data_IF_406850471194
#
_entry.id   IF_406850471194
#
_cell.length_a   1.000
_cell.length_b   1.000
_cell.length_c   1.000
_cell.angle_alpha   90.00
_cell.angle_beta   90.00
_cell.angle_gamma   90.00
#
_symmetry.space_group_name_H-M   'P 1'
#
loop_
_entity.id
_entity.type
_entity.pdbx_description
1 polymer ?
#
# COMPACT_ATOMS: atom_id res chain seq x y z
N UNK A 1 -16.11 -15.44 -7.58
CA UNK A 1 -15.35 -15.01 -7.33
C UNK A 1 -15.01 -14.32 -7.13
N UNK A 2 -14.81 -14.77 -6.80
CA UNK A 2 -13.85 -14.30 -6.36
C UNK A 2 -13.32 -13.86 -7.24
N UNK A 3 -13.80 -13.68 -7.18
CA UNK A 3 -12.82 -12.93 -7.48
C UNK A 3 -11.84 -13.05 -7.13
N UNK A 4 -12.23 -13.14 -7.75
CA UNK A 4 -10.29 -13.67 -7.54
C UNK A 4 -9.65 -13.00 -6.29
N UNK A 5 -10.72 -12.83 -5.04
CA UNK A 5 -9.76 -12.32 -4.00
C UNK A 5 -9.14 -13.68 -3.14
N UNK A 6 -7.98 -13.46 -2.60
CA UNK A 6 -7.82 -14.60 -2.04
C UNK A 6 -8.03 -14.57 -0.71
N UNK A 7 -8.63 -16.03 -0.27
CA UNK A 7 -9.15 -16.01 1.34
C UNK A 7 -7.74 -15.71 2.07
N UNK A 8 -8.21 -14.87 3.12
CA UNK A 8 -7.30 -14.76 4.29
C UNK A 8 -6.17 -13.42 3.52
N UNK A 9 -5.97 -12.86 2.72
CA UNK A 9 -5.70 -11.49 2.07
C UNK A 9 -6.14 -10.31 2.26
N UNK A 10 -5.28 -9.47 2.74
CA UNK A 10 -6.04 -8.14 2.92
C UNK A 10 -6.41 -7.28 1.39
N UNK A 11 -7.04 -6.35 1.22
CA UNK A 11 -7.23 -6.18 -0.33
C UNK A 11 -5.65 -5.35 -0.24
N UNK A 12 -4.92 -5.34 -1.54
CA UNK A 12 -4.17 -4.58 -2.09
C UNK A 12 -4.27 -3.70 -2.96
N UNK A 13 -3.33 -2.56 -2.63
CA UNK A 13 -4.10 -1.37 -3.78
C UNK A 13 -2.62 -1.16 -4.53
N UNK A 14 -3.00 -0.96 -5.56
CA UNK A 14 -1.49 -0.10 -6.26
C UNK A 14 -1.09 1.49 -5.46
N UNK A 15 -0.09 1.45 -6.30
CA UNK A 15 0.56 3.03 -5.83
C UNK A 15 -0.39 4.32 -6.37
N UNK A 16 -1.58 3.79 -7.26
CA UNK A 16 -1.67 5.22 -7.64
C UNK A 16 -3.39 5.09 -6.57
N UNK A 17 -3.82 4.30 -6.49
CA UNK A 17 -4.55 4.15 -5.08
C UNK A 17 -4.31 4.49 -3.84
N UNK A 18 -3.21 4.08 -3.42
CA UNK A 18 -2.28 4.75 -2.33
C UNK A 18 -2.78 6.08 -2.24
N UNK A 19 -1.96 6.36 -3.13
CA UNK A 19 -1.53 7.73 -3.49
C UNK A 19 -2.90 8.28 -3.10
N UNK A 20 -3.76 8.32 -3.58
CA UNK A 20 -5.33 9.33 -3.54
C UNK A 20 -5.75 8.86 -1.71
N UNK A 21 -5.74 7.67 -1.56
CA UNK A 21 -5.48 7.73 -0.14
C UNK A 21 -5.08 8.62 0.92
N UNK A 22 -3.96 8.73 0.56
CA UNK A 22 -2.99 9.47 1.52
C UNK A 22 -2.94 11.16 1.27
N UNK A 23 -3.42 11.42 -0.01
CA UNK A 23 -3.47 12.62 -0.60
C UNK A 23 -2.51 12.86 -0.80
N UNK A 24 -1.44 12.25 -1.37
CA UNK A 24 -0.34 12.51 -1.71
C UNK A 24 0.16 11.99 -3.12
N UNK A 25 1.27 12.70 -3.68
CA UNK A 25 1.72 12.01 -4.95
C UNK A 25 1.79 10.88 -5.07
N UNK A 26 1.62 10.16 -6.33
CA UNK A 26 2.71 8.80 -6.69
C UNK A 26 4.01 8.72 -6.53
N UNK A 27 4.49 9.92 -6.25
CA UNK A 27 6.16 10.11 -6.52
C UNK A 27 6.62 9.92 -4.72
N UNK A 28 6.07 10.40 -4.02
CA UNK A 28 6.06 10.30 -2.73
C UNK A 28 5.45 9.02 -1.99
N UNK A 29 4.29 8.12 -2.57
CA UNK A 29 4.04 6.78 -2.15
C UNK A 29 5.48 6.05 -2.68
N UNK A 30 5.94 6.72 -3.76
CA UNK A 30 7.21 5.78 -4.23
C UNK A 30 8.77 5.90 -2.76
N UNK A 31 8.69 7.08 -3.01
CA UNK A 31 9.71 7.74 -1.86
C UNK A 31 9.58 7.30 -0.29
N UNK A 32 8.24 6.86 0.07
CA UNK A 32 8.04 5.92 1.46
C UNK A 32 8.36 5.02 0.96
N UNK A 33 7.96 4.21 0.15
CA UNK A 33 8.21 2.85 0.18
C UNK A 33 9.56 2.25 0.21
N UNK A 34 10.17 3.18 -1.09
CA UNK A 34 11.85 3.05 -0.93
C UNK A 34 12.63 3.42 0.36
N UNK A 35 12.13 4.31 1.12
CA UNK A 35 12.60 4.67 2.56
C UNK A 35 12.41 3.74 3.90
N UNK A 36 11.47 2.63 3.30
CA UNK A 36 10.71 1.93 4.11
C UNK A 36 9.81 2.08 5.37
N UNK A 37 9.73 3.82 5.52
CA UNK A 37 8.55 4.13 6.19
C UNK A 37 7.14 2.75 5.56
N UNK A 38 6.55 3.13 4.48
CA UNK A 38 5.78 2.18 3.84
C UNK A 38 5.87 0.74 3.25
N UNK A 39 5.85 -0.01 4.03
CA UNK A 39 5.83 -1.17 3.51
C UNK A 39 4.86 -1.87 2.24
N UNK A 40 5.49 -2.37 1.58
CA UNK A 40 5.11 -2.98 -0.05
C UNK A 40 5.35 -4.34 -0.09
N UNK A 41 4.75 -4.64 -1.37
CA UNK A 41 4.57 -5.77 -1.94
C UNK A 41 4.86 -6.08 -3.56
N UNK A 42 5.80 -6.97 -3.75
CA UNK A 42 5.83 -7.09 -5.31
C UNK A 42 5.20 -8.21 -5.68
N UNK A 43 4.19 -8.18 -6.39
CA UNK A 43 3.61 -9.21 -6.93
C UNK A 43 3.74 -9.36 -8.87
N UNK A 44 4.69 -9.75 -9.03
CA UNK A 44 5.68 -9.96 -10.45
C UNK A 44 6.29 -8.57 -10.59
N UNK A 45 5.82 -7.86 -11.55
CA UNK A 45 6.38 -6.38 -11.72
C UNK A 45 5.63 -4.97 -11.15
N UNK A 46 4.81 -5.54 -10.11
CA UNK A 46 3.87 -4.40 -10.05
C UNK A 46 3.84 -4.19 -8.61
N UNK A 47 3.95 -3.18 -7.53
CA UNK A 47 4.07 -3.02 -6.33
C UNK A 47 2.74 -2.82 -5.90
N UNK A 48 2.03 -3.74 -4.82
CA UNK A 48 0.96 -3.42 -3.86
C UNK A 48 1.33 -3.40 -2.48
N UNK A 49 -0.11 -2.40 -2.38
CA UNK A 49 0.38 -2.06 -0.65
C UNK A 49 -0.84 -2.44 0.19
N UNK A 50 -0.86 -3.54 0.88
CA UNK A 50 -2.20 -4.22 1.58
C UNK A 50 -2.49 -3.41 2.58
N UNK A 51 -3.66 -3.28 3.17
CA UNK A 51 -4.91 -2.65 3.98
C UNK A 51 -3.75 -2.31 5.05
N UNK A 52 -3.62 -3.59 5.66
CA UNK A 52 -2.52 -3.61 7.00
C UNK A 52 -1.72 -2.71 7.01
N UNK A 53 -0.70 -2.55 5.91
CA UNK A 53 0.10 -2.09 5.94
C UNK A 53 -0.18 -0.60 6.00
N UNK A 54 -0.86 -0.24 4.92
CA UNK A 54 -1.21 1.14 5.18
C UNK A 54 -1.92 1.52 6.12
N UNK A 55 -2.55 1.13 7.11
CA UNK A 55 -3.26 1.07 8.70
C UNK A 55 -1.80 1.18 9.47
N UNK A 56 -0.84 0.62 9.36
CA UNK A 56 0.12 0.48 10.34
C UNK A 56 1.48 1.65 10.34
N UNK A 57 0.94 2.31 8.68
CA UNK A 57 1.83 3.24 8.70
C UNK A 57 1.16 4.83 9.10
N UNK A 58 0.09 4.64 9.01
CA UNK A 58 -1.06 5.96 9.43
C UNK A 58 -1.21 5.96 11.00
N UNK A 59 -1.04 4.69 11.55
CA UNK A 59 -1.04 4.67 13.32
C UNK A 59 0.53 5.08 13.50
N UNK A 60 1.25 5.08 12.96
CA UNK A 60 2.70 5.40 13.31
C UNK A 60 2.94 6.67 12.87
N UNK A 61 2.22 7.71 12.45
CA UNK A 61 2.50 9.01 11.88
C UNK A 61 1.29 9.72 12.68
N UNK A 62 0.55 9.13 13.35
CA UNK A 62 -0.28 9.22 14.60
C UNK A 62 0.62 10.51 15.72
N UNK A 63 1.36 9.41 15.79
CA UNK A 63 2.20 10.46 16.92
C UNK A 63 2.12 10.29 18.17
#
# INVERSE_FOLDING_TARGET
MNNGKPTGLTPLRDVAETAKLLYVSKKTVRRLIASGALVAHRVGRSVRVSDTDLRAFLNQRRG
#
